data_IF_516224863167
#
_entry.id   IF_516224863167
#
_cell.length_a   1.000
_cell.length_b   1.000
_cell.length_c   1.000
_cell.angle_alpha   90.00
_cell.angle_beta   90.00
_cell.angle_gamma   90.00
#
_symmetry.space_group_name_H-M   'P 1'
#
loop_
_entity.id
_entity.type
_entity.pdbx_description
1 polymer ?
#
# COMPACT_ATOMS: atom_id res chain seq x y z
N UNK A 1 20.78 16.42 3.58
CA UNK A 1 21.14 15.36 2.75
C UNK A 1 20.25 14.04 3.65
N UNK A 2 19.01 13.77 3.44
CA UNK A 2 18.53 13.00 4.41
C UNK A 2 18.36 11.33 3.59
N UNK A 3 19.17 10.60 3.99
CA UNK A 3 18.70 9.03 3.65
C UNK A 3 18.61 8.22 4.75
N UNK A 4 18.95 8.36 6.30
CA UNK A 4 18.79 7.54 6.93
C UNK A 4 17.64 7.51 7.95
N UNK A 5 16.77 7.80 7.73
CA UNK A 5 15.12 7.77 8.26
C UNK A 5 14.31 6.35 8.08
N UNK A 6 14.52 5.63 6.91
CA UNK A 6 14.28 4.73 6.69
C UNK A 6 14.27 3.16 6.52
N UNK A 7 15.23 2.83 7.51
CA UNK A 7 15.92 1.56 7.60
C UNK A 7 16.24 1.04 8.92
N UNK A 8 15.40 1.77 9.69
CA UNK A 8 15.07 1.01 11.58
C UNK A 8 13.98 0.26 11.59
N UNK A 9 12.91 0.78 11.29
CA UNK A 9 11.62 -0.15 11.33
C UNK A 9 11.36 -1.39 10.47
N UNK A 10 12.23 -2.19 9.89
CA UNK A 10 11.44 -3.05 9.51
C UNK A 10 11.58 -4.73 10.10
N UNK A 11 11.64 -4.45 11.87
CA UNK A 11 11.97 -5.50 12.73
C UNK A 11 10.04 -6.06 13.55
N UNK A 12 9.25 -5.74 12.65
CA UNK A 12 7.80 -6.17 13.46
C UNK A 12 6.66 -5.70 12.42
N UNK A 13 6.20 -6.10 11.16
CA UNK A 13 5.55 -6.28 10.57
C UNK A 13 4.29 -7.36 11.26
N UNK A 14 3.23 -6.90 11.70
CA UNK A 14 2.00 -7.74 12.22
C UNK A 14 2.42 -9.00 11.36
N UNK A 15 2.42 -10.05 12.34
CA UNK A 15 2.26 -11.14 11.58
C UNK A 15 0.77 -11.56 10.58
N UNK A 16 1.28 -11.82 9.21
CA UNK A 16 0.49 -11.50 8.46
C UNK A 16 -0.70 -13.32 9.01
N UNK A 17 -1.41 -13.34 8.71
CA UNK A 17 -2.15 -14.32 8.78
C UNK A 17 -2.29 -15.20 7.45
N UNK A 18 -1.32 -15.99 7.51
CA UNK A 18 -0.83 -17.16 6.20
C UNK A 18 -0.29 -16.19 5.09
N UNK A 19 0.58 -17.05 4.89
CA UNK A 19 1.67 -17.23 3.49
C UNK A 19 0.79 -17.57 2.71
N UNK A 20 -0.03 -16.75 2.35
CA UNK A 20 -0.99 -17.29 1.04
C UNK A 20 -0.50 -17.15 -0.84
N UNK A 21 -0.32 -17.84 -1.04
CA UNK A 21 -0.07 -17.61 -2.96
C UNK A 21 -0.93 -16.77 -3.57
N UNK A 22 -0.06 -16.07 -4.53
CA UNK A 22 -0.93 -15.02 -5.66
C UNK A 22 -1.73 -15.82 -6.60
N UNK A 23 -2.99 -15.06 -6.57
CA UNK A 23 -3.57 -15.20 -7.71
C UNK A 23 -2.70 -14.97 -8.86
N UNK A 24 -3.09 -15.97 -9.94
CA UNK A 24 -2.62 -15.69 -11.69
C UNK A 24 -2.07 -14.82 -12.24
N UNK A 25 -3.69 -13.36 -11.76
CA UNK A 25 -3.34 -11.99 -12.19
C UNK A 25 -2.46 -11.29 -11.32
N UNK A 26 -2.27 -11.38 -10.03
CA UNK A 26 -1.18 -11.23 -9.05
C UNK A 26 0.25 -11.47 -9.12
N UNK A 27 0.35 -12.61 -9.98
CA UNK A 27 1.92 -13.15 -10.29
C UNK A 27 2.19 -12.72 -11.50
N UNK A 28 0.80 -12.35 -12.49
CA UNK A 28 1.26 -11.54 -13.61
C UNK A 28 1.96 -10.10 -13.78
N UNK A 29 0.67 -9.20 -12.65
CA UNK A 29 1.13 -7.75 -12.57
C UNK A 29 2.20 -7.74 -11.67
N UNK A 30 2.57 -8.77 -10.85
CA UNK A 30 4.14 -8.77 -10.17
C UNK A 30 5.12 -9.01 -11.00
N UNK A 31 5.22 -9.52 -12.13
CA UNK A 31 6.19 -10.04 -12.66
C UNK A 31 6.48 -9.00 -14.03
N UNK A 32 5.25 -8.06 -14.15
CA UNK A 32 5.37 -6.76 -15.31
C UNK A 32 6.36 -5.62 -14.28
N UNK A 33 5.54 -5.79 -12.92
CA UNK A 33 6.00 -4.64 -11.89
C UNK A 33 7.49 -4.59 -11.96
N UNK A 34 8.27 -6.06 -11.71
CA UNK A 34 9.77 -6.41 -11.71
C UNK A 34 10.27 -5.83 -12.77
N UNK A 35 9.80 -6.11 -14.54
CA UNK A 35 10.53 -5.76 -15.52
C UNK A 35 10.85 -4.51 -15.87
N UNK A 36 10.03 -3.28 -15.46
CA UNK A 36 9.79 -1.85 -15.07
C UNK A 36 9.67 -1.16 -13.92
N UNK A 37 10.67 -1.31 -12.76
CA UNK A 37 10.11 -1.17 -11.73
C UNK A 37 9.66 0.46 -11.20
N UNK A 38 10.32 1.21 -12.30
CA UNK A 38 10.11 2.51 -12.27
C UNK A 38 8.53 2.83 -13.04
N UNK A 39 8.16 2.21 -13.42
CA UNK A 39 6.69 2.46 -14.84
C UNK A 39 5.42 2.18 -13.92
N UNK A 40 4.90 3.31 -13.71
CA UNK A 40 3.63 3.78 -13.32
C UNK A 40 2.41 3.27 -13.82
N UNK A 41 2.64 2.88 -15.35
CA UNK A 41 1.18 1.81 -16.28
C UNK A 41 0.34 1.04 -15.61
N UNK A 42 1.13 0.62 -14.04
CA UNK A 42 -0.64 -0.64 -13.88
C UNK A 42 -0.49 0.10 -12.37
N UNK A 43 -0.03 2.02 -12.04
CA UNK A 43 -1.07 2.48 -11.21
C UNK A 43 -2.24 2.87 -11.45
N UNK A 44 -3.70 2.83 -10.18
CA UNK A 44 -4.65 2.88 -10.63
C UNK A 44 -5.08 4.15 -9.44
N UNK A 45 -5.40 5.47 -10.52
CA UNK A 45 -5.53 6.41 -9.38
C UNK A 45 -6.80 7.00 -9.39
N UNK A 46 -7.26 7.92 -8.68
CA UNK A 46 -8.33 8.21 -8.04
C UNK A 46 -8.44 9.21 -7.53
N UNK A 47 -9.30 10.65 -8.02
CA UNK A 47 -9.49 11.94 -7.10
C UNK A 47 -11.08 12.39 -7.13
N UNK A 48 -10.95 12.87 -5.84
CA UNK A 48 -12.27 13.34 -4.86
C UNK A 48 -12.17 14.78 -5.28
N UNK A 49 -13.07 15.72 -5.30
CA UNK A 49 -13.74 16.78 -4.79
C UNK A 49 -14.57 16.74 -3.99
N UNK A 50 -13.75 17.69 -2.49
CA UNK A 50 -14.71 17.87 -1.20
C UNK A 50 -15.52 19.02 -1.66
N UNK A 51 -16.82 19.23 -1.45
CA UNK A 51 -17.66 20.39 -1.50
C UNK A 51 -17.91 21.23 0.10
N UNK A 52 -17.16 22.37 0.33
CA UNK A 52 -16.97 23.04 1.46
C UNK A 52 -15.63 22.57 2.31
N UNK A 53 -15.58 22.58 3.87
CA UNK A 53 -14.14 22.69 4.36
C UNK A 53 -14.18 21.72 4.72
N UNK A 54 -13.02 20.57 4.26
CA UNK A 54 -12.28 19.62 4.27
C UNK A 54 -11.59 19.51 5.70
N UNK A 55 -11.89 18.67 6.80
CA UNK A 55 -11.63 18.61 8.50
C UNK A 55 -10.42 17.16 8.07
N UNK A 56 -9.83 17.95 8.07
CA UNK A 56 -8.16 17.12 7.44
C UNK A 56 -7.23 15.85 8.64
N UNK A 57 -7.92 16.02 10.49
CA UNK A 57 -7.95 14.97 11.06
C UNK A 57 -9.03 14.11 11.01
N UNK A 58 -10.37 13.81 10.49
CA UNK A 58 -11.20 13.21 10.66
C UNK A 58 -10.64 12.34 9.54
N UNK A 59 -10.34 12.78 8.22
CA UNK A 59 -10.02 12.33 6.77
C UNK A 59 -8.96 11.32 7.50
N UNK A 60 -7.64 11.49 8.44
CA UNK A 60 -6.77 11.19 8.81
C UNK A 60 -7.48 9.78 9.31
N UNK A 61 -7.89 10.11 10.26
CA UNK A 61 -8.86 9.18 11.10
C UNK A 61 -9.56 8.14 10.53
N UNK A 62 -10.29 8.44 9.59
CA UNK A 62 -11.38 7.33 8.31
C UNK A 62 -10.03 6.73 7.53
N UNK A 63 -8.87 7.26 7.04
CA UNK A 63 -8.13 6.26 6.33
C UNK A 63 -7.16 5.19 7.48
N UNK A 64 -7.07 5.69 8.41
CA UNK A 64 -6.37 4.90 9.54
C UNK A 64 -7.52 3.75 10.04
N UNK A 65 -8.70 4.24 9.70
CA UNK A 65 -9.54 3.07 9.86
C UNK A 65 -9.94 2.28 9.56
N UNK A 66 -9.91 2.51 7.69
CA UNK A 66 -9.81 1.62 6.20
C UNK A 66 -8.81 0.76 6.74
N UNK A 67 -7.51 1.58 6.66
CA UNK A 67 -5.94 0.31 6.83
C UNK A 67 -6.10 -0.56 8.04
N UNK A 68 -6.88 -0.50 8.98
CA UNK A 68 -7.03 -1.49 10.17
C UNK A 68 -8.14 -2.15 9.76
N UNK A 69 -9.16 -1.69 8.87
CA UNK A 69 -10.19 -2.92 8.77
C UNK A 69 -9.88 -3.40 7.69
N UNK A 70 -9.70 -3.21 6.31
CA UNK A 70 -9.33 -4.11 5.41
C UNK A 70 -7.76 -4.69 5.32
N UNK A 71 -7.78 -5.82 5.26
CA UNK A 71 -6.19 -7.03 5.34
C UNK A 71 -5.45 -6.36 4.30
N UNK A 72 -5.93 -6.19 2.85
CA UNK A 72 -5.63 -6.07 1.76
C UNK A 72 -4.94 -4.69 1.56
N UNK A 73 -5.01 -3.69 2.48
CA UNK A 73 -4.26 -2.35 2.40
C UNK A 73 -2.79 -2.89 2.86
N UNK A 74 -2.77 -3.76 3.54
CA UNK A 74 -1.81 -4.03 4.68
C UNK A 74 -1.01 -5.42 4.11
N UNK A 75 -1.07 -5.65 2.92
CA UNK A 75 -0.36 -6.71 1.70
C UNK A 75 0.53 -6.55 1.47
N UNK A 76 1.70 -6.89 1.71
CA UNK A 76 2.99 -6.71 1.32
C UNK A 76 3.46 -8.18 0.07
N UNK A 77 4.12 -7.61 -1.04
CA UNK A 77 4.60 -8.73 -1.70
C UNK A 77 5.77 -8.93 -1.50
N UNK A 78 6.97 -10.30 -1.31
CA UNK A 78 7.75 -10.54 -0.87
C UNK A 78 8.39 -11.62 -1.90
N UNK A 79 9.88 -11.81 -2.45
CA UNK A 79 10.07 -13.07 -2.78
C UNK A 79 9.84 -14.04 -2.66
#
# INVERSE_FOLDING_TARGET
>A
MTEQVFNENSRRLPQCPGEQGLSEQQASLWFLARLAPDDAAYNIACACRSFGELDIPALRDAMLRLTGRHEVLRSVFYR
#
